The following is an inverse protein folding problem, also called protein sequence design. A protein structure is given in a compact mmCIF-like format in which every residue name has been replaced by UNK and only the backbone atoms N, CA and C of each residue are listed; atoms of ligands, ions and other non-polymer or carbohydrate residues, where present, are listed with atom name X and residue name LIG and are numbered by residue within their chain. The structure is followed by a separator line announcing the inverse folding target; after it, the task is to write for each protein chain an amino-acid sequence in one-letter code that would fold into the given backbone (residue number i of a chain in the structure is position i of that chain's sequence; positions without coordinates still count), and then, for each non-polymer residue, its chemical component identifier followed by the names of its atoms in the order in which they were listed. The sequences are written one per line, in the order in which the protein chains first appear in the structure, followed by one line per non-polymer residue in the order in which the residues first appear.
data_IF_311086508558
#
_entry.id   IF_311086508558
#
_cell.length_a   1.000
_cell.length_b   1.000
_cell.length_c   1.000
_cell.angle_alpha   90.00
_cell.angle_beta   90.00
_cell.angle_gamma   90.00
#
_symmetry.space_group_name_H-M   'P 1'
#
loop_
_entity.id
_entity.type
_entity.pdbx_description
1 polymer ?
#
# COMPACT_ATOMS: atom_id res chain seq x y z
N UNK A 1 -13.65 -10.24 -3.30
CA UNK A 1 -12.36 -9.78 -3.85
C UNK A 1 -12.47 -8.52 -4.07
N UNK A 2 -12.04 -7.97 -3.71
CA UNK A 2 -11.63 -6.77 -4.71
C UNK A 2 -11.39 -6.81 -5.85
N UNK A 3 -12.09 -6.20 -7.05
CA UNK A 3 -11.38 -6.87 -8.27
C UNK A 3 -10.27 -5.52 -8.37
N UNK A 4 -9.38 -5.39 -8.90
CA UNK A 4 -8.52 -4.57 -9.17
C UNK A 4 -9.11 -3.49 -9.74
N UNK A 5 -9.37 -2.23 -9.26
CA UNK A 5 -10.30 -1.28 -10.66
C UNK A 5 -8.74 -0.77 -11.27
N UNK A 6 -8.85 0.13 -12.67
CA UNK A 6 -8.03 0.43 -13.45
C UNK A 6 -8.41 1.78 -14.11
N UNK A 7 -7.02 2.39 -14.35
CA UNK A 7 -7.83 3.57 -14.96
C UNK A 7 -7.97 4.75 -13.75
N UNK A 8 -7.87 6.10 -14.49
CA UNK A 8 -8.56 6.91 -13.59
C UNK A 8 -7.81 7.17 -12.76
N UNK A 9 -9.07 8.17 -11.47
CA UNK A 9 -8.45 8.57 -10.08
C UNK A 9 -8.28 7.80 -8.96
N UNK A 10 -9.21 6.64 -9.13
CA UNK A 10 -9.32 5.51 -8.78
C UNK A 10 -8.25 4.60 -8.94
N UNK A 11 -7.36 4.50 -9.97
CA UNK A 11 -6.51 3.63 -10.09
C UNK A 11 -4.98 4.77 -9.15
N UNK A 12 -5.24 5.94 -9.38
CA UNK A 12 -4.08 6.67 -8.97
C UNK A 12 -3.93 6.93 -7.46
N UNK A 13 -5.17 6.74 -6.87
CA UNK A 13 -5.45 6.77 -5.01
C UNK A 13 -5.00 5.36 -4.57
N UNK A 14 -4.92 4.87 -5.40
CA UNK A 14 -5.23 3.40 -4.69
C UNK A 14 -4.07 2.09 -4.96
N UNK A 15 -3.44 2.62 -6.29
CA UNK A 15 -2.07 1.51 -6.62
C UNK A 15 -1.16 2.06 -5.05
N UNK A 16 -0.92 1.11 -4.24
CA UNK A 16 0.41 1.27 -3.95
C UNK A 16 1.73 1.56 -4.54
N UNK A 17 2.53 2.79 -4.37
CA UNK A 17 3.93 2.49 -4.78
C UNK A 17 5.20 2.24 -3.79
N UNK A 18 5.81 1.08 -4.23
CA UNK A 18 6.64 0.55 -3.69
C UNK A 18 8.12 1.39 -3.75
N UNK A 19 9.12 1.84 -3.19
CA UNK A 19 10.04 2.71 -3.25
C UNK A 19 11.25 2.17 -1.74
N UNK A 20 12.45 3.06 -1.65
CA UNK A 20 13.12 3.07 -0.51
C UNK A 20 14.36 2.69 -1.48
N UNK A 21 15.29 2.13 -0.04
CA UNK A 21 17.10 2.48 -0.65
C UNK A 21 17.46 1.31 -0.19
N UNK A 22 18.57 1.01 0.40
CA UNK A 22 19.60 0.17 1.10
C UNK A 22 19.25 -0.30 2.03
N UNK A 23 18.50 0.52 3.09
CA UNK A 23 18.34 0.73 4.24
C UNK A 23 16.96 0.51 4.72
N UNK A 24 15.78 0.57 3.69
CA UNK A 24 14.57 1.08 4.62
C UNK A 24 13.47 0.59 2.92
N UNK A 25 12.21 0.08 3.10
CA UNK A 25 11.60 -0.46 1.87
C UNK A 25 9.91 0.44 2.56
N UNK A 26 9.72 1.99 1.53
CA UNK A 26 8.40 2.65 2.23
C UNK A 26 7.81 2.14 0.56
N UNK A 27 5.96 1.65 1.43
CA UNK A 27 5.32 1.78 0.85
C UNK A 27 4.17 3.22 0.71
N UNK A 28 3.62 3.83 -0.06
CA UNK A 28 2.70 4.74 -0.06
C UNK A 28 1.45 4.65 -0.80
N UNK A 29 0.08 4.91 -0.24
CA UNK A 29 -0.69 4.28 -0.81
C UNK A 29 -1.19 5.68 -1.90
N UNK A 30 -1.10 5.75 -3.24
CA UNK A 30 -1.61 5.90 -4.11
C UNK A 30 -0.75 7.21 -4.62
N UNK A 31 -0.41 7.44 -5.67
CA UNK A 31 0.81 8.58 -6.38
C UNK A 31 -0.09 9.50 -5.98
N UNK A 32 -1.57 9.73 -5.65
CA UNK A 32 -2.07 10.75 -4.97
C UNK A 32 -2.83 10.24 -3.73
N UNK A 33 -2.85 10.93 -2.76
CA UNK A 33 -2.56 10.79 -1.38
C UNK A 33 -4.14 9.84 -1.31
N UNK A 34 -3.97 8.84 -0.85
CA UNK A 34 -5.63 8.48 -0.85
C UNK A 34 -6.22 9.02 0.86
N UNK A 35 -7.37 8.72 0.67
CA UNK A 35 -7.99 9.78 1.84
C UNK A 35 -7.99 8.78 3.03
N UNK A 36 -7.83 9.12 4.63
CA UNK A 36 -7.67 8.33 5.35
C UNK A 36 -8.66 8.88 6.57
N UNK A 37 -10.14 8.81 5.91
CA UNK A 37 -11.06 9.39 7.09
C UNK A 37 -11.96 7.50 7.50
N UNK A 38 -12.87 7.96 8.91
CA UNK A 38 -12.96 6.89 9.45
C UNK A 38 -14.16 6.25 8.48
N UNK A 39 -14.71 6.95 7.80
CA UNK A 39 -15.95 6.56 6.55
C UNK A 39 -14.95 5.32 5.29
N UNK A 40 -13.81 6.26 4.71
CA UNK A 40 -13.02 6.08 3.75
C UNK A 40 -11.55 5.68 3.97
N UNK A 41 -11.06 4.86 4.02
CA UNK A 41 -9.10 4.17 4.28
C UNK A 41 -8.45 3.48 4.48
N UNK A 42 -7.26 3.52 4.33
CA UNK A 42 -6.50 2.30 3.52
C UNK A 42 -6.35 1.28 5.13
N UNK A 43 -6.92 -0.11 5.05
CA UNK A 43 -6.52 -0.72 6.42
C UNK A 43 -5.82 -1.08 6.86
N UNK A 44 -4.95 -1.97 5.94
CA UNK A 44 -3.78 -2.52 6.10
C UNK A 44 -2.78 -2.26 4.29
N UNK A 45 -1.61 -2.23 5.04
CA UNK A 45 -0.22 -2.23 3.62
C UNK A 45 0.38 -3.71 4.10
N UNK A 46 0.67 -5.04 2.57
CA UNK A 46 0.93 -5.83 3.19
C UNK A 46 2.86 -5.69 2.05
N UNK A 47 3.90 -6.32 2.43
CA UNK A 47 5.07 -5.95 1.74
C UNK A 47 5.30 -7.65 0.97
N UNK A 48 5.47 -7.61 0.37
CA UNK A 48 5.32 -9.30 -0.55
C UNK A 48 6.14 -9.71 -1.05
N UNK A 49 7.17 -10.49 -1.07
CA UNK A 49 8.03 -10.82 -2.11
C UNK A 49 7.74 -12.36 -2.68
N UNK A 50 7.26 -12.75 -3.66
CA UNK A 50 6.38 -13.30 -4.57
C UNK A 50 5.29 -13.82 -3.57
N UNK A 51 5.20 -14.96 -3.48
CA UNK A 51 4.16 -15.30 -2.30
C UNK A 51 4.31 -15.56 -0.95
N UNK A 52 5.26 -14.77 -0.51
CA UNK A 52 5.41 -14.73 1.09
C UNK A 52 5.51 -12.98 1.20
N UNK A 53 4.70 -13.00 2.61
CA UNK A 53 4.32 -11.88 2.91
C UNK A 53 5.76 -11.46 3.97
N UNK A 54 5.99 -10.75 4.21
CA UNK A 54 7.52 -10.28 4.71
C UNK A 54 6.91 -9.23 5.76
N UNK A 55 5.82 -8.20 5.83
CA UNK A 55 5.29 -7.48 6.75
C UNK A 55 4.56 -6.68 6.01
N UNK A 56 3.75 -6.51 7.32
CA UNK A 56 1.93 -5.76 7.29
C UNK A 56 2.14 -4.94 7.88
N UNK A 57 1.55 -3.75 7.64
CA UNK A 57 1.08 -3.12 8.79
C UNK A 57 -0.57 -2.49 8.53
N UNK A 58 -0.81 -1.95 10.26
CA UNK A 58 -2.33 -1.96 10.43
C UNK A 58 -2.48 -0.13 10.30
N UNK A 59 -3.62 0.35 9.69
CA UNK A 59 -3.30 1.67 9.88
C UNK A 59 -4.50 1.98 10.29
N UNK A 60 -4.82 3.21 10.85
CA UNK A 60 -5.87 3.89 11.35
C UNK A 60 -6.39 4.97 10.63
N UNK A 61 -7.50 5.44 10.92
CA UNK A 61 -8.11 6.65 9.88
C UNK A 61 -7.08 7.76 10.89
N UNK A 62 -6.93 8.85 10.01
CA UNK A 62 -6.20 9.89 10.29
C UNK A 62 -4.70 9.83 10.08
N UNK A 63 -3.82 8.27 10.01
CA UNK A 63 -2.22 8.20 9.85
C UNK A 63 -2.36 8.30 8.42
N UNK A 64 -1.20 8.87 8.59
CA UNK A 64 -0.75 8.71 6.38
C UNK A 64 -0.72 7.20 5.72
N UNK A 65 -1.43 7.38 4.53
CA UNK A 65 -1.45 5.80 3.98
C UNK A 65 -0.35 5.53 3.66
N UNK A 66 0.64 5.06 4.44
CA UNK A 66 1.87 4.91 3.96
C UNK A 66 2.64 3.89 4.95
N UNK A 67 3.58 3.14 4.93
CA UNK A 67 4.06 2.04 5.79
C UNK A 67 5.35 2.32 5.15
N UNK A 68 6.37 2.15 6.64
CA UNK A 68 7.85 1.95 6.24
C UNK A 68 8.50 1.44 7.19
N UNK A 69 9.06 0.57 6.30
CA UNK A 69 10.11 -1.05 7.01
C UNK A 69 11.28 -0.61 7.14
N UNK A 70 11.86 -0.14 8.02
CA UNK A 70 13.04 -0.39 8.32
C UNK A 70 13.48 -1.07 8.44
N UNK A 71 14.88 -1.38 8.36
CA UNK A 71 16.31 -2.89 7.65
C UNK A 71 15.26 -3.28 6.89
N UNK A 72 14.58 -3.35 5.98
CA UNK A 72 14.37 -4.01 4.82
C UNK A 72 15.01 -3.48 3.78
N UNK A 73 16.19 -3.53 3.41
CA UNK A 73 16.58 -3.03 2.19
C UNK A 73 15.35 -3.07 0.57
N UNK A 74 15.24 -2.36 -0.16
CA UNK A 74 14.50 -2.46 -1.27
C UNK A 74 14.34 -3.16 -2.48
N UNK A 75 13.96 -4.18 -2.90
CA UNK A 75 14.60 -4.57 -3.75
C UNK A 75 13.28 -4.50 -4.65
N UNK A 76 14.03 -4.73 -6.39
CA UNK A 76 12.56 -4.02 -7.04
C UNK A 76 11.43 -5.42 -7.70
N UNK A 77 11.78 -6.76 -7.23
CA UNK A 77 10.65 -7.64 -7.03
C UNK A 77 9.70 -7.72 -5.92
N UNK A 78 9.90 -6.71 -5.10
CA UNK A 78 8.77 -6.59 -4.56
C UNK A 78 7.55 -6.06 -4.69
N UNK A 79 6.49 -6.92 -4.06
CA UNK A 79 5.32 -5.82 -4.13
C UNK A 79 4.30 -5.27 -3.06
N UNK A 80 3.50 -4.71 -3.02
CA UNK A 80 2.84 -3.84 -2.10
C UNK A 80 1.41 -4.68 -2.64
N UNK A 81 0.38 -5.15 -1.33
CA UNK A 81 -0.77 -5.28 -1.21
C UNK A 81 -1.53 -4.10 -0.30
N UNK A 82 -2.37 -3.11 -0.47
CA UNK A 82 -3.58 -2.24 0.16
C UNK A 82 -4.62 -2.47 -0.06
N UNK A 83 -5.53 -2.73 1.31
CA UNK A 83 -6.84 -2.44 1.48
C UNK A 83 -7.51 -1.40 2.03
N UNK A 84 -8.41 -1.37 0.68
CA UNK A 84 -9.43 0.33 1.28
C UNK A 84 -10.62 -0.47 1.52
N UNK A 85 -10.65 0.02 2.44
CA UNK A 85 -12.58 -0.32 3.18
C UNK A 85 -13.38 -0.11 2.50
N UNK A 86 -13.84 0.58 1.11
CA UNK A 86 -14.67 1.02 0.33
C UNK A 86 -14.38 0.05 -0.53
N UNK A 87 -13.28 -0.23 -1.42
CA UNK A 87 -12.67 -0.40 -2.68
C UNK A 87 -11.88 -1.14 -3.15
N UNK A 88 -11.57 -2.19 -1.96
CA UNK A 88 -11.18 -3.69 -1.81
C UNK A 88 -9.70 -3.44 -1.85
N UNK A 89 -9.27 -5.00 -2.55
CA UNK A 89 -7.64 -4.86 -2.74
C UNK A 89 -7.04 -4.35 -3.81
N UNK A 90 -5.76 -3.72 -3.62
CA UNK A 90 -5.08 -3.01 -4.52
C UNK A 90 -3.45 -3.13 -4.84
N UNK A 91 -3.20 -3.34 -6.05
CA UNK A 91 -1.58 -4.63 -5.82
C UNK A 91 -0.62 -3.29 -6.50
N UNK A 92 0.24 -3.52 -6.23
CA UNK A 92 1.38 -2.21 -7.19
C UNK A 92 1.76 -3.48 -8.34
#
# INVERSE_FOLDING_TARGET
MGEEQTGGEAQEKHVPVVSGDEGVTRIIVGAVEHPMTEEHNIVWIELHEGDKVLKKADLKPGEKPEAVFEGIPYKSEYKAIAFCNLHGLWES
#
